data_IF_221282650236
#
_entry.id   IF_221282650236
#
_cell.length_a   1.000
_cell.length_b   1.000
_cell.length_c   1.000
_cell.angle_alpha   90.00
_cell.angle_beta   90.00
_cell.angle_gamma   90.00
#
_symmetry.space_group_name_H-M   'P 1'
#
loop_
_entity.id
_entity.type
_entity.pdbx_description
1 polymer ?
#
# COMPACT_ATOMS: atom_id res chain seq x y z
N UNK A 1 16.74 -12.80 13.74
CA UNK A 1 16.27 -11.39 13.59
C UNK A 1 16.47 -10.56 12.48
N UNK A 2 15.84 -9.74 11.67
CA UNK A 2 16.10 -8.91 10.90
C UNK A 2 16.47 -7.89 11.67
N UNK A 3 17.92 -6.92 10.90
CA UNK A 3 18.44 -5.84 11.68
C UNK A 3 17.26 -4.47 11.28
N UNK A 4 16.83 -4.35 11.93
CA UNK A 4 16.18 -2.84 11.85
C UNK A 4 17.26 -1.84 11.25
N UNK A 5 17.38 -1.22 10.55
CA UNK A 5 18.34 -0.25 9.90
C UNK A 5 17.57 0.71 10.16
N UNK A 6 18.23 1.99 11.33
CA UNK A 6 17.42 2.99 11.77
C UNK A 6 17.14 4.09 10.19
N UNK A 7 15.68 4.95 10.59
CA UNK A 7 15.62 5.88 9.62
C UNK A 7 16.09 6.61 9.02
N UNK A 8 16.80 7.34 9.68
CA UNK A 8 18.32 7.94 9.51
C UNK A 8 19.37 7.57 8.30
N UNK A 9 19.79 6.34 8.76
CA UNK A 9 20.41 5.59 7.92
C UNK A 9 19.55 4.91 6.73
N UNK A 10 18.79 4.60 6.80
CA UNK A 10 17.71 4.58 5.04
C UNK A 10 17.67 5.92 4.13
N UNK A 11 17.28 7.10 4.98
CA UNK A 11 17.28 8.20 4.19
C UNK A 11 18.60 8.49 3.95
N UNK A 12 19.91 8.75 4.50
CA UNK A 12 21.18 8.88 3.28
C UNK A 12 21.45 7.96 2.89
N UNK A 13 21.13 6.99 2.77
CA UNK A 13 21.62 5.93 1.37
C UNK A 13 20.28 6.24 0.57
N UNK A 14 19.36 6.21 0.48
CA UNK A 14 18.50 7.06 -0.78
C UNK A 14 18.75 8.18 -1.24
N UNK A 15 19.30 9.33 -0.48
CA UNK A 15 20.14 10.74 -1.08
C UNK A 15 20.92 10.28 -1.30
N UNK A 16 22.15 9.48 -1.46
CA UNK A 16 23.49 8.86 -1.75
C UNK A 16 23.13 8.35 -3.40
N UNK A 17 22.14 7.38 -3.29
CA UNK A 17 21.51 6.94 -4.30
C UNK A 17 20.81 7.72 -5.28
N UNK A 18 19.86 8.99 -5.07
CA UNK A 18 19.14 9.82 -5.84
C UNK A 18 20.25 10.90 -6.34
N UNK A 19 21.51 10.87 -6.17
CA UNK A 19 22.86 11.43 -6.88
C UNK A 19 22.95 10.86 -8.13
N UNK A 20 22.18 9.54 -8.77
CA UNK A 20 22.43 8.91 -9.77
C UNK A 20 21.36 8.95 -10.63
N UNK A 21 19.58 9.20 -9.95
CA UNK A 21 18.29 9.80 -10.79
C UNK A 21 17.72 10.66 -10.37
N UNK A 22 17.59 11.56 -11.18
CA UNK A 22 17.00 12.44 -11.61
C UNK A 22 15.49 12.54 -10.64
N UNK A 23 14.62 11.43 -11.14
CA UNK A 23 13.33 11.78 -10.84
C UNK A 23 13.61 11.15 -9.28
N UNK A 24 14.31 10.18 -8.79
CA UNK A 24 14.36 10.38 -7.71
C UNK A 24 14.69 11.43 -6.30
N UNK A 25 15.13 12.05 -7.28
CA UNK A 25 15.72 13.89 -6.39
C UNK A 25 14.81 14.30 -6.45
N UNK A 26 14.01 14.45 -7.66
CA UNK A 26 12.68 15.62 -7.73
C UNK A 26 11.75 14.94 -6.39
N UNK A 27 11.25 13.91 -6.37
CA UNK A 27 10.50 13.26 -5.15
C UNK A 27 10.73 12.83 -3.79
N UNK A 28 12.48 13.51 -3.62
CA UNK A 28 12.93 13.47 -2.37
C UNK A 28 12.54 15.41 -1.77
N UNK A 29 12.71 15.91 -2.82
CA UNK A 29 12.60 17.33 -2.97
C UNK A 29 11.26 17.74 -2.66
N UNK A 30 10.75 17.38 -2.75
CA UNK A 30 8.92 17.29 -2.90
C UNK A 30 8.34 16.68 -1.93
N UNK A 31 9.03 15.47 -1.11
CA UNK A 31 8.81 14.80 -0.01
C UNK A 31 9.15 15.49 1.76
N UNK A 32 10.33 15.96 1.22
CA UNK A 32 10.88 17.53 2.20
C UNK A 32 10.08 18.19 2.16
N UNK A 33 9.65 19.07 0.76
CA UNK A 33 8.50 20.15 1.38
C UNK A 33 7.27 19.38 1.85
N UNK A 34 6.76 18.72 1.75
CA UNK A 34 5.63 18.34 2.69
C UNK A 34 5.45 18.02 3.99
N UNK A 35 6.57 17.07 4.40
CA UNK A 35 6.94 16.19 6.13
C UNK A 35 8.12 16.80 6.28
N UNK A 36 8.73 17.65 5.83
CA UNK A 36 9.99 18.23 6.68
C UNK A 36 11.85 17.81 6.40
N UNK A 37 11.32 16.00 6.74
CA UNK A 37 12.26 15.58 6.75
C UNK A 37 12.14 14.45 6.20
N UNK A 38 12.79 13.66 5.74
CA UNK A 38 12.66 12.24 4.50
C UNK A 38 12.46 10.72 5.68
N UNK A 39 13.72 11.29 6.86
CA UNK A 39 13.63 10.04 7.78
C UNK A 39 12.45 9.73 8.51
N UNK A 40 11.81 10.90 9.03
CA UNK A 40 10.54 11.52 9.84
C UNK A 40 9.28 10.64 8.69
N UNK A 41 9.04 10.50 7.36
CA UNK A 41 7.95 9.91 6.34
C UNK A 41 8.52 8.45 6.39
N UNK A 42 9.76 8.15 6.38
CA UNK A 42 9.78 6.82 6.54
C UNK A 42 9.83 6.06 7.75
N UNK A 43 9.89 6.96 9.27
CA UNK A 43 9.66 6.42 10.10
C UNK A 43 8.00 6.20 10.18
N UNK A 44 7.02 7.01 9.81
CA UNK A 44 5.78 7.14 9.97
C UNK A 44 5.30 5.76 8.71
N UNK A 45 5.38 5.45 8.04
CA UNK A 45 4.94 4.49 6.66
C UNK A 45 5.22 3.20 7.11
N UNK A 46 7.00 3.10 7.92
CA UNK A 46 7.60 1.96 8.87
C UNK A 46 5.94 1.64 9.66
N UNK A 47 5.69 1.95 10.80
CA UNK A 47 4.51 2.54 11.64
C UNK A 47 3.90 1.71 10.89
N UNK A 48 2.85 2.64 9.85
CA UNK A 48 1.98 2.53 9.35
C UNK A 48 2.11 0.80 8.76
N UNK A 49 2.79 -0.23 8.50
CA UNK A 49 3.52 -1.02 7.61
C UNK A 49 3.43 -2.01 9.17
N UNK A 50 4.12 -1.78 10.28
CA UNK A 50 3.55 -2.76 11.42
C UNK A 50 2.40 -2.88 11.65
N UNK A 51 1.30 -1.81 11.36
CA UNK A 51 0.27 -2.00 12.14
C UNK A 51 -0.83 -3.35 12.01
N UNK A 52 -0.65 -4.05 12.77
CA UNK A 52 -1.51 -5.10 12.76
C UNK A 52 -3.33 -4.98 12.52
N UNK A 53 -3.79 -5.32 11.48
CA UNK A 53 -5.21 -5.36 11.72
C UNK A 53 -5.58 -5.65 13.14
N UNK A 54 -6.32 -5.19 13.55
CA UNK A 54 -7.25 -5.40 14.66
C UNK A 54 -8.91 -4.92 14.73
N UNK A 55 -9.37 -5.12 15.46
CA UNK A 55 -10.73 -4.97 15.58
C UNK A 55 -11.72 -5.26 14.65
N UNK A 56 -12.88 -4.55 14.39
CA UNK A 56 -13.73 -4.23 13.75
C UNK A 56 -13.09 -3.66 11.99
N UNK A 57 -13.99 -4.36 10.97
CA UNK A 57 -13.99 -3.56 9.49
C UNK A 57 -13.99 -2.05 9.77
N UNK A 58 -13.43 -1.11 9.72
CA UNK A 58 -13.84 0.61 9.50
C UNK A 58 -14.43 0.72 8.50
N UNK A 59 -15.16 -0.61 7.65
CA UNK A 59 -15.43 0.15 6.38
C UNK A 59 -17.11 -0.35 6.78
N UNK A 60 -17.11 -1.43 7.32
CA UNK A 60 -18.59 -2.59 7.36
C UNK A 60 -19.08 -2.52 8.47
N UNK A 61 -18.49 -2.51 9.68
CA UNK A 61 -18.12 -3.11 11.27
C UNK A 61 -19.12 -4.00 11.35
N UNK A 62 -18.98 -4.93 10.47
CA UNK A 62 -19.53 -6.00 10.67
C UNK A 62 -18.77 -7.34 10.52
N UNK A 63 -17.64 -7.47 10.33
CA UNK A 63 -16.67 -8.69 10.33
C UNK A 63 -14.95 -7.75 10.93
N UNK A 64 -14.51 -8.66 11.12
CA UNK A 64 -13.23 -8.55 11.82
C UNK A 64 -12.28 -8.26 10.54
N UNK A 65 -11.60 -7.18 11.44
CA UNK A 65 -10.33 -6.83 10.40
C UNK A 65 -9.48 -7.84 10.16
N UNK A 66 -8.38 -7.86 8.83
CA UNK A 66 -7.52 -9.06 8.63
C UNK A 66 -6.73 -8.17 8.30
N UNK A 67 -6.88 -7.32 7.10
CA UNK A 67 -5.82 -6.01 6.59
C UNK A 67 -5.82 -5.08 6.47
N UNK A 68 -4.92 -4.21 6.39
CA UNK A 68 -4.63 -2.78 6.63
C UNK A 68 -4.14 -1.98 4.96
N UNK A 69 -5.41 -0.98 4.22
CA UNK A 69 -5.00 -0.36 3.34
C UNK A 69 -3.70 0.28 3.12
N UNK A 70 -2.86 -0.09 2.16
CA UNK A 70 -1.57 0.76 2.26
C UNK A 70 -1.46 2.40 1.91
N UNK A 71 -3.09 2.87 1.14
CA UNK A 71 -2.97 4.14 0.78
C UNK A 71 -3.58 4.93 1.91
N UNK A 72 -4.61 4.14 2.79
CA UNK A 72 -5.18 4.54 3.91
C UNK A 72 -4.96 4.41 5.37
N UNK A 73 -4.37 3.41 5.77
CA UNK A 73 -3.91 2.39 6.84
C UNK A 73 -5.08 2.11 7.63
N UNK A 74 -6.62 2.24 6.48
CA UNK A 74 -7.73 1.58 7.50
C UNK A 74 -7.30 -0.13 7.54
N UNK A 75 -7.96 -0.56 8.73
CA UNK A 75 -8.34 -1.51 9.16
C UNK A 75 -9.62 -2.25 8.65
N UNK A 76 -9.56 -3.38 7.72
CA UNK A 76 -10.69 -3.80 7.12
C UNK A 76 -10.98 -5.26 6.77
N UNK A 77 -11.85 -5.77 6.75
CA UNK A 77 -12.02 -7.42 6.19
C UNK A 77 -11.66 -7.96 5.11
N UNK A 78 -12.00 -9.00 4.73
CA UNK A 78 -11.56 -9.41 3.62
C UNK A 78 -12.46 -8.92 2.08
N UNK A 79 -13.67 -8.87 2.81
CA UNK A 79 -15.06 -8.12 1.84
C UNK A 79 -14.91 -6.76 1.42
N UNK A 80 -13.74 -6.29 2.25
CA UNK A 80 -13.59 -4.65 2.13
C UNK A 80 -12.46 -4.78 1.51
N UNK A 81 -11.42 -5.39 1.04
CA UNK A 81 -9.68 -5.80 1.06
C UNK A 81 -9.83 -5.68 -0.46
N UNK A 82 -9.58 -5.64 -1.57
CA UNK A 82 -8.54 -6.26 -2.69
C UNK A 82 -7.12 -6.26 -2.65
N UNK A 83 -6.68 -7.68 -1.86
CA UNK A 83 -5.93 -8.43 -1.92
C UNK A 83 -4.47 -8.07 -3.09
N UNK A 84 -4.90 -8.22 -4.37
CA UNK A 84 -4.21 -7.86 -5.26
C UNK A 84 -3.67 -6.52 -5.51
N UNK A 85 -4.04 -5.67 -5.39
CA UNK A 85 -3.92 -4.42 -5.36
C UNK A 85 -2.95 -3.46 -4.11
N UNK A 86 -3.66 -4.28 -2.61
CA UNK A 86 -3.66 -3.78 -1.89
C UNK A 86 -4.41 -2.79 -0.87
N UNK A 87 -5.67 -2.95 -1.51
CA UNK A 87 -6.33 -1.63 -1.27
C UNK A 87 -7.45 -1.96 -1.02
N UNK A 88 -8.34 -0.96 0.31
CA UNK A 88 -9.81 -0.86 0.36
C UNK A 88 -10.69 -0.54 -0.61
N UNK A 89 -11.84 -0.83 -0.18
CA UNK A 89 -12.34 -0.43 -1.29
C UNK A 89 -13.32 0.79 -1.63
N UNK A 90 -12.56 2.02 -0.55
CA UNK A 90 -12.70 3.36 0.13
C UNK A 90 -11.66 4.32 -1.25
N UNK A 91 -10.85 3.67 -1.19
CA UNK A 91 -9.42 3.41 -1.85
C UNK A 91 -9.17 3.68 -3.72
N UNK A 92 -10.21 2.74 -3.64
CA UNK A 92 -10.12 2.08 -5.18
C UNK A 92 -11.44 3.23 -5.53
N UNK A 93 -11.63 3.72 -7.47
CA UNK A 93 -12.36 4.36 -7.58
C UNK A 93 -13.70 3.48 -8.03
N UNK A 94 -14.53 3.38 -7.60
CA UNK A 94 -16.05 3.03 -7.93
C UNK A 94 -16.59 2.82 -9.35
N UNK A 95 -15.99 2.96 -10.38
CA UNK A 95 -15.52 2.48 -11.38
C UNK A 95 -14.71 0.83 -11.85
N UNK A 96 -14.02 1.22 -10.97
CA UNK A 96 -12.89 -0.05 -10.96
C UNK A 96 -13.64 -1.21 -9.70
N UNK A 97 -14.14 -0.45 -8.83
CA UNK A 97 -14.94 -1.67 -7.99
C UNK A 97 -16.36 -2.21 -8.00
N UNK A 98 -17.01 -1.59 -9.49
CA UNK A 98 -18.06 -1.95 -9.32
C UNK A 98 -17.70 -2.95 -10.38
N UNK A 99 -17.10 -2.81 -11.99
CA UNK A 99 -16.14 -3.92 -12.46
C UNK A 99 -15.80 -5.13 -11.82
N UNK A 100 -14.81 -4.50 -10.90
CA UNK A 100 -14.29 -6.12 -10.09
C UNK A 100 -15.37 -6.74 -9.43
N UNK A 101 -16.62 -6.25 -8.97
CA UNK A 101 -17.51 -6.63 -8.04
C UNK A 101 -18.43 -7.14 -8.75
N UNK A 102 -19.02 -7.17 -9.84
CA UNK A 102 -19.75 -7.70 -10.85
C UNK A 102 -19.09 -8.06 -11.71
N UNK A 103 -17.67 -8.54 -12.02
CA UNK A 103 -16.85 -9.42 -12.29
C UNK A 103 -17.01 -10.82 -11.59
N UNK A 104 -17.82 -11.91 -12.27
CA UNK A 104 -17.31 -13.23 -12.36
C UNK A 104 -16.69 -13.36 -13.47
N UNK A 105 -15.08 -12.69 -13.64
CA UNK A 105 -14.57 -12.58 -15.23
C UNK A 105 -13.57 -14.23 -15.07
N UNK A 106 -14.28 -14.76 -16.29
CA UNK A 106 -13.05 -16.12 -16.47
C UNK A 106 -11.90 -15.50 -16.93
N UNK A 107 -11.25 -15.65 -15.94
CA UNK A 107 -10.00 -15.14 -16.61
C UNK A 107 -9.15 -15.29 -17.47
N UNK A 108 -9.49 -16.88 -17.56
CA UNK A 108 -9.33 -17.82 -18.68
C UNK A 108 -9.56 -17.42 -19.98
N UNK A 109 -10.47 -17.06 -20.23
CA UNK A 109 -11.30 -16.41 -21.90
C UNK A 109 -10.59 -14.98 -21.68
N UNK A 110 -10.49 -14.28 -20.62
CA UNK A 110 -10.33 -12.63 -20.93
C UNK A 110 -9.38 -12.57 -21.31
N UNK A 111 -7.65 -13.15 -20.61
CA UNK A 111 -6.20 -13.51 -20.79
C UNK A 111 -5.53 -14.04 -21.86
N UNK A 112 -6.84 -14.49 -22.54
CA UNK A 112 -6.29 -15.89 -23.15
C UNK A 112 -5.65 -16.75 -22.90
N UNK A 113 -5.54 -16.83 -21.99
CA UNK A 113 -4.17 -17.95 -21.12
C UNK A 113 -4.57 -19.21 -21.08
N UNK A 114 -4.27 -20.55 -21.35
CA UNK A 114 -4.27 -21.74 -20.71
C UNK A 114 -3.40 -21.84 -19.33
N UNK A 115 -3.94 -22.25 -18.03
CA UNK A 115 -2.95 -22.23 -17.02
C UNK A 115 -2.41 -23.91 -16.92
N UNK A 116 -1.33 -23.70 -17.07
CA UNK A 116 -0.41 -24.94 -17.03
C UNK A 116 -0.90 -25.84 -15.69
N UNK A 117 -1.20 -27.07 -15.41
CA UNK A 117 -1.12 -27.72 -14.52
C UNK A 117 -0.03 -28.23 -13.54
#
# INVERSE_FOLDING_TARGET
MKKHIPSYKQAKLIKDLASMNKDLEEWIKETEKAEGDLAKKLERDFEKREKTPRGKCEICDAKEAKFICVKCGRAVCSSCYFNIVGLCTKCVSRDVVEKWKKSKQNWEKELGIEWID
#
